data_IF_901502248136
#
_entry.id   IF_901502248136
#
_cell.length_a   1.000
_cell.length_b   1.000
_cell.length_c   1.000
_cell.angle_alpha   90.00
_cell.angle_beta   90.00
_cell.angle_gamma   90.00
#
_symmetry.space_group_name_H-M   'P 1'
#
loop_
_entity.id
_entity.type
_entity.pdbx_description
1 polymer ?
#
# COMPACT_ATOMS: atom_id res chain seq x y z
N UNK A 1 20.24 -0.46 12.04
CA UNK A 1 19.39 0.84 12.45
C UNK A 1 18.57 1.72 11.59
N UNK A 2 17.21 1.60 11.94
CA UNK A 2 16.17 3.16 11.29
C UNK A 2 16.90 4.19 11.39
N UNK A 3 17.58 5.21 10.38
CA UNK A 3 17.30 6.08 10.78
C UNK A 3 16.35 7.37 10.58
N UNK A 4 15.39 7.59 11.94
CA UNK A 4 13.78 8.38 11.64
C UNK A 4 14.44 9.33 10.91
N UNK A 5 14.36 10.26 10.05
CA UNK A 5 14.41 11.38 9.37
C UNK A 5 13.97 12.13 10.01
N UNK A 6 13.96 13.32 10.73
CA UNK A 6 13.33 14.42 11.50
C UNK A 6 12.98 15.59 10.17
N UNK A 7 11.85 15.26 9.54
CA UNK A 7 11.22 16.34 8.68
C UNK A 7 10.25 16.80 8.95
N UNK A 8 10.01 17.95 9.29
CA UNK A 8 8.78 18.69 9.62
C UNK A 8 7.30 18.58 9.07
N UNK A 9 7.86 17.57 7.65
CA UNK A 9 6.68 17.52 6.93
C UNK A 9 5.91 16.25 7.05
N UNK A 10 4.50 16.32 7.13
CA UNK A 10 3.49 15.08 7.95
C UNK A 10 4.24 14.05 7.09
N UNK A 11 4.81 12.72 8.11
CA UNK A 11 5.43 11.47 6.77
C UNK A 11 4.31 10.42 6.81
N UNK A 12 4.03 10.79 4.80
CA UNK A 12 2.85 9.47 4.60
C UNK A 12 3.68 8.24 4.63
N UNK A 13 2.99 7.09 5.67
CA UNK A 13 3.35 6.05 5.79
C UNK A 13 2.99 5.05 4.47
N UNK A 14 3.28 5.67 3.34
CA UNK A 14 3.38 5.07 2.03
C UNK A 14 3.99 3.53 1.39
N UNK A 15 3.65 2.58 1.47
CA UNK A 15 4.11 1.35 1.03
C UNK A 15 3.92 1.63 -0.70
N UNK A 16 4.63 1.77 -1.15
CA UNK A 16 4.70 1.68 -2.62
C UNK A 16 5.60 0.37 -3.45
N UNK A 17 4.77 0.07 -4.28
CA UNK A 17 5.18 -1.46 -4.79
C UNK A 17 5.28 -1.22 -6.40
N UNK A 18 6.71 -1.47 -6.83
CA UNK A 18 7.04 -0.71 -8.18
C UNK A 18 7.38 -2.32 -8.84
N UNK A 19 6.63 -2.73 -10.31
CA UNK A 19 6.79 -4.08 -10.72
C UNK A 19 7.91 -3.56 -11.51
N UNK A 20 8.84 -3.99 -11.92
CA UNK A 20 9.90 -3.33 -12.79
C UNK A 20 10.25 -4.81 -14.42
N UNK A 21 10.01 -4.15 -15.57
CA UNK A 21 10.49 -5.49 -16.17
C UNK A 21 12.32 -5.07 -16.37
N UNK A 22 13.11 -6.34 -16.91
CA UNK A 22 14.28 -5.99 -17.88
C UNK A 22 13.72 -5.06 -19.24
N UNK A 23 14.67 -4.12 -19.99
CA UNK A 23 14.34 -3.73 -21.12
C UNK A 23 15.34 -4.50 -21.72
N UNK A 24 14.22 -6.12 -21.91
CA UNK A 24 14.79 -6.78 -23.65
C UNK A 24 15.09 -5.71 -24.92
N UNK A 25 16.08 -5.19 -24.97
CA UNK A 25 16.30 -4.39 -26.32
C UNK A 25 15.95 -5.42 -27.28
N UNK A 26 14.78 -5.21 -28.19
CA UNK A 26 14.10 -5.69 -28.87
C UNK A 26 15.39 -5.71 -30.38
N UNK A 27 16.12 -7.04 -30.16
CA UNK A 27 17.08 -7.25 -31.23
C UNK A 27 16.85 -6.66 -32.16
N UNK A 28 17.91 -5.63 -32.76
CA UNK A 28 17.94 -4.93 -34.08
C UNK A 28 17.87 -5.86 -34.60
N UNK A 29 17.03 -6.63 -35.79
CA UNK A 29 16.93 -7.44 -36.86
C UNK A 29 18.15 -6.85 -37.44
N UNK A 30 19.11 -7.49 -37.38
CA UNK A 30 20.27 -7.07 -38.24
C UNK A 30 19.72 -7.09 -39.81
N UNK A 31 19.24 -6.10 -40.63
CA UNK A 31 19.63 -6.57 -42.29
C UNK A 31 20.93 -6.26 -42.63
N UNK A 32 21.23 -7.35 -42.26
CA UNK A 32 22.76 -7.54 -43.09
C UNK A 32 21.99 -7.52 -44.89
N UNK A 33 22.76 -6.28 -45.45
CA UNK A 33 22.15 -5.72 -46.35
C UNK A 33 23.75 -4.55 -46.52
N UNK A 34 24.66 -5.15 -47.57
CA UNK A 34 25.42 -4.69 -48.10
C UNK A 34 27.30 -4.86 -48.43
N UNK A 35 27.43 -5.80 -48.81
CA UNK A 35 28.56 -6.12 -49.50
C UNK A 35 29.47 -4.74 -49.79
N UNK A 36 30.79 -4.70 -48.39
CA UNK A 36 31.90 -4.06 -49.22
C UNK A 36 32.83 -4.63 -48.34
N UNK A 37 33.99 -4.84 -50.05
CA UNK A 37 35.41 -5.03 -50.18
C UNK A 37 35.78 -3.61 -50.42
N UNK A 38 36.92 -3.55 -50.17
CA UNK A 38 38.72 -4.39 -50.55
C UNK A 38 39.38 -3.70 -49.54
N UNK A 39 40.50 -4.35 -49.63
CA UNK A 39 42.59 -3.94 -49.85
C UNK A 39 43.42 -4.23 -48.55
N UNK A 40 43.98 -5.20 -48.84
CA UNK A 40 44.77 -5.68 -47.98
C UNK A 40 46.68 -4.53 -48.29
N UNK A 41 46.97 -4.89 -46.92
CA UNK A 41 48.58 -4.62 -47.08
C UNK A 41 48.80 -3.94 -45.31
N UNK A 42 49.71 -3.79 -44.83
CA UNK A 42 51.06 -5.15 -45.17
C UNK A 42 51.70 -5.17 -43.40
N UNK A 43 52.39 -5.59 -43.01
CA UNK A 43 53.45 -5.34 -42.04
C UNK A 43 53.22 -4.92 -40.34
N UNK A 44 53.80 -6.15 -39.49
CA UNK A 44 54.24 -5.54 -37.84
C UNK A 44 55.49 -5.61 -38.02
N UNK A 45 55.56 -4.70 -36.71
CA UNK A 45 56.55 -5.56 -35.57
C UNK A 45 56.32 -5.14 -34.65
N UNK A 46 56.13 -5.61 -34.04
CA UNK A 46 56.36 -5.33 -31.90
C UNK A 46 57.52 -4.87 -31.19
N UNK A 47 57.84 -4.26 -29.94
CA UNK A 47 57.66 -5.09 -28.57
C UNK A 47 57.46 -3.66 -28.02
N UNK A 48 56.26 -3.50 -26.68
CA UNK A 48 57.16 -3.50 -25.07
C UNK A 48 56.64 -3.59 -23.90
N UNK A 49 56.81 -4.08 -22.89
CA UNK A 49 56.51 -4.16 -21.72
C UNK A 49 56.62 -2.58 -21.12
N UNK A 50 55.46 -2.23 -19.83
CA UNK A 50 55.51 -1.57 -19.07
C UNK A 50 54.45 -1.83 -18.17
N UNK A 51 54.86 -1.95 -16.71
CA UNK A 51 53.66 -2.68 -15.52
C UNK A 51 53.79 -0.77 -15.07
N UNK A 52 52.36 -1.04 -14.64
CA UNK A 52 51.49 0.11 -13.70
C UNK A 52 50.64 -0.85 -12.95
N UNK A 53 50.96 -1.30 -11.78
CA UNK A 53 50.73 -1.30 -10.32
C UNK A 53 49.13 -0.63 -10.47
N UNK A 54 47.99 -1.22 -9.37
CA UNK A 54 47.18 -1.21 -8.37
C UNK A 54 46.97 0.08 -8.36
N UNK A 55 45.60 0.28 -9.37
CA UNK A 55 44.62 0.96 -7.72
C UNK A 55 42.85 -0.43 -8.08
N UNK A 56 43.21 -0.67 -6.65
CA UNK A 56 41.87 -1.93 -6.95
C UNK A 56 40.21 -0.89 -6.01
N UNK A 57 39.78 0.01 -7.58
CA UNK A 57 38.53 0.57 -7.20
C UNK A 57 38.57 -0.71 -7.78
N UNK A 58 37.18 -1.27 -6.74
CA UNK A 58 35.81 -1.84 -7.47
C UNK A 58 35.12 -1.15 -7.83
N UNK A 59 34.88 -0.81 -9.01
CA UNK A 59 34.03 -0.17 -9.62
C UNK A 59 33.03 -1.33 -9.78
N UNK A 60 32.40 -1.33 -8.87
CA UNK A 60 31.06 -2.15 -9.19
C UNK A 60 30.89 -1.76 -10.82
N UNK A 61 31.03 -2.31 -11.62
CA UNK A 61 29.77 -2.24 -13.13
C UNK A 61 28.87 -2.68 -12.32
N UNK A 62 27.85 -1.60 -12.20
CA UNK A 62 26.26 -1.88 -12.04
C UNK A 62 26.47 -1.48 -13.99
N UNK A 63 25.94 -2.85 -14.25
CA UNK A 63 25.28 -2.55 -15.54
C UNK A 63 24.17 -2.57 -14.77
N UNK A 64 23.79 -0.97 -14.83
CA UNK A 64 22.42 -0.64 -14.58
C UNK A 64 21.53 -1.14 -15.96
N UNK A 65 21.41 -2.14 -15.30
CA UNK A 65 20.18 -2.87 -16.68
C UNK A 65 18.95 -2.30 -16.84
N UNK A 66 18.90 -1.67 -17.83
CA UNK A 66 17.85 -0.45 -18.08
C UNK A 66 16.49 -1.52 -18.03
N UNK A 67 15.84 -0.65 -16.97
CA UNK A 67 14.45 -1.17 -15.85
C UNK A 67 13.63 -0.68 -16.66
N UNK A 68 12.40 -1.30 -17.34
CA UNK A 68 11.29 -0.01 -17.64
C UNK A 68 10.16 -0.70 -15.80
N UNK A 69 9.83 0.36 -15.27
CA UNK A 69 8.45 0.47 -14.51
C UNK A 69 7.04 0.09 -15.44
N UNK A 70 6.83 -0.88 -15.04
CA UNK A 70 5.57 -1.89 -15.57
C UNK A 70 4.72 -1.19 -14.61
N UNK A 71 4.37 -1.22 -13.69
CA UNK A 71 3.62 -1.17 -12.64
C UNK A 71 3.61 -0.98 -11.02
N UNK A 72 3.12 0.45 -11.07
CA UNK A 72 2.29 0.69 -9.44
C UNK A 72 1.54 0.04 -8.60
N UNK A 73 1.30 -0.29 -7.21
CA UNK A 73 0.14 -0.16 -6.40
C UNK A 73 1.12 0.85 -4.88
N UNK A 74 0.19 1.24 -4.31
CA UNK A 74 0.43 2.04 -3.57
C UNK A 74 -0.41 1.66 -2.16
N UNK A 75 -0.16 1.66 -1.25
CA UNK A 75 -1.15 1.45 -0.03
C UNK A 75 -0.45 1.95 1.49
N UNK A 76 -1.30 1.86 2.43
CA UNK A 76 -1.14 2.27 3.63
C UNK A 76 -0.73 1.76 4.62
N UNK A 77 0.72 1.56 4.74
CA UNK A 77 1.53 0.56 5.31
C UNK A 77 1.10 0.67 6.78
N UNK A 78 0.40 1.82 7.62
CA UNK A 78 0.15 1.82 9.10
C UNK A 78 -1.29 1.11 9.11
N UNK A 79 -2.41 0.87 7.82
CA UNK A 79 -3.48 0.03 7.59
C UNK A 79 -2.87 -1.23 7.89
N UNK A 80 -1.99 -1.84 7.45
CA UNK A 80 -1.51 -3.25 6.84
C UNK A 80 -1.22 -3.88 8.19
N UNK A 81 -0.66 -2.88 8.86
CA UNK A 81 0.11 -3.23 10.06
C UNK A 81 -0.64 -2.85 11.58
N UNK A 82 -2.20 -2.77 11.22
CA UNK A 82 -3.09 -2.45 12.39
C UNK A 82 -3.77 -3.59 12.76
N UNK A 83 -3.74 -4.83 13.41
CA UNK A 83 -4.20 -6.25 13.64
C UNK A 83 -5.92 -5.68 13.75
N UNK A 84 -6.76 -4.90 13.86
CA UNK A 84 -7.96 -4.54 14.23
C UNK A 84 -8.65 -4.00 12.63
N UNK A 85 -7.65 -3.93 11.41
CA UNK A 85 -8.08 -3.96 10.13
C UNK A 85 -7.41 -5.25 9.18
N UNK A 86 -6.09 -5.81 9.55
CA UNK A 86 -6.10 -7.16 9.23
C UNK A 86 -4.93 -8.17 9.59
N UNK A 87 -5.24 -9.20 9.26
CA UNK A 87 -4.77 -10.38 9.96
C UNK A 87 -3.18 -10.15 9.87
N UNK A 88 -2.62 -11.08 10.56
CA UNK A 88 -0.96 -10.96 10.34
C UNK A 88 -0.93 -12.06 8.91
N UNK A 89 -0.22 -11.48 8.11
CA UNK A 89 0.02 -12.47 6.50
C UNK A 89 -0.77 -13.01 6.18
N UNK A 90 -2.27 -11.61 6.59
CA UNK A 90 -3.43 -11.92 5.57
C UNK A 90 -2.87 -11.36 4.03
N UNK A 91 -3.51 -12.58 2.73
CA UNK A 91 -3.12 -11.80 1.36
C UNK A 91 -4.24 -10.74 0.95
N UNK A 92 -2.88 -10.01 0.37
CA UNK A 92 -4.46 -8.53 -0.10
C UNK A 92 -4.20 -8.79 -1.53
N UNK A 93 -4.83 -8.43 -2.42
CA UNK A 93 -5.22 -8.37 -3.78
C UNK A 93 -5.35 -6.66 -4.38
N UNK A 94 -4.65 -5.81 -4.96
CA UNK A 94 -4.59 -4.85 -5.36
C UNK A 94 -3.93 -4.51 -6.64
N UNK A 95 -5.07 -3.68 -7.48
CA UNK A 95 -4.59 -3.50 -8.60
C UNK A 95 -3.27 -2.90 -9.04
N UNK A 96 -2.59 -2.86 -10.03
CA UNK A 96 -1.58 -2.56 -10.63
C UNK A 96 -1.65 -1.48 -11.62
N UNK A 97 -1.10 -0.56 -11.46
CA UNK A 97 -1.20 0.75 -12.42
C UNK A 97 -0.02 0.83 -13.68
N UNK A 98 -0.12 0.85 -14.81
CA UNK A 98 0.86 1.68 -15.41
C UNK A 98 0.56 2.82 -15.65
N UNK A 99 1.70 3.77 -15.71
CA UNK A 99 1.73 5.47 -15.60
C UNK A 99 2.51 5.60 -16.82
N UNK A 100 1.86 5.67 -17.75
CA UNK A 100 2.25 6.36 -19.08
C UNK A 100 3.08 7.70 -18.68
N UNK A 101 4.37 8.13 -17.89
CA UNK A 101 5.39 8.93 -18.08
C UNK A 101 6.86 8.50 -18.74
N UNK A 102 6.80 9.75 -19.90
CA UNK A 102 8.20 9.53 -20.34
C UNK A 102 9.54 9.76 -19.05
N UNK A 103 10.43 8.67 -19.18
CA UNK A 103 11.63 9.24 -18.35
C UNK A 103 12.25 9.36 -17.14
N UNK A 104 10.91 9.37 -16.49
CA UNK A 104 10.68 10.42 -14.92
C UNK A 104 10.19 9.26 -14.00
N UNK A 105 11.06 8.55 -13.17
CA UNK A 105 10.47 7.25 -12.34
C UNK A 105 9.39 8.11 -11.57
N UNK A 106 8.64 6.33 -11.37
CA UNK A 106 7.05 6.54 -10.75
C UNK A 106 6.79 7.41 -9.43
N UNK A 107 7.74 7.55 -8.75
CA UNK A 107 7.55 8.03 -7.47
C UNK A 107 7.63 9.70 -7.60
N UNK A 108 8.17 10.04 -8.84
CA UNK A 108 8.28 11.45 -9.30
C UNK A 108 6.87 11.77 -9.72
N UNK A 109 5.86 10.86 -10.46
CA UNK A 109 4.69 11.22 -10.65
C UNK A 109 3.33 11.17 -9.78
N UNK A 110 3.89 9.87 -9.08
CA UNK A 110 3.41 10.41 -7.46
C UNK A 110 2.86 11.83 -6.68
N UNK A 111 4.12 12.49 -6.45
CA UNK A 111 4.39 13.29 -6.10
C UNK A 111 4.00 14.65 -6.85
N UNK A 112 4.14 14.23 -8.14
CA UNK A 112 3.26 15.50 -9.08
C UNK A 112 1.93 15.28 -8.85
N UNK A 113 0.94 14.18 -9.01
CA UNK A 113 -0.43 13.87 -9.18
C UNK A 113 -0.40 14.61 -7.79
N UNK A 114 0.28 14.03 -6.99
CA UNK A 114 -0.45 15.15 -5.08
C UNK A 114 -0.34 16.68 -5.24
N UNK A 115 0.91 16.92 -5.90
CA UNK A 115 1.24 18.78 -5.93
C UNK A 115 0.49 19.28 -7.19
N UNK A 116 -0.33 18.93 -7.98
CA UNK A 116 -0.49 19.39 -9.10
C UNK A 116 -2.09 19.08 -9.33
N UNK A 117 -2.81 20.34 -9.50
CA UNK A 117 -3.99 19.48 -9.38
C UNK A 117 -5.01 20.57 -10.83
N UNK A 118 -4.01 21.03 -11.69
CA UNK A 118 -4.13 21.71 -13.07
C UNK A 118 -3.50 21.20 -14.32
N UNK A 119 -2.58 19.74 -14.15
CA UNK A 119 -2.73 19.74 -15.18
C UNK A 119 -3.44 18.37 -15.36
N UNK A 120 -3.37 17.98 -16.89
CA UNK A 120 -4.16 16.82 -17.44
C UNK A 120 -3.53 15.74 -16.58
N UNK A 121 -4.36 14.62 -16.06
CA UNK A 121 -3.92 13.45 -15.17
C UNK A 121 -2.98 12.75 -16.11
N UNK A 122 -1.89 12.06 -15.37
CA UNK A 122 -1.00 11.09 -16.47
C UNK A 122 -2.00 10.24 -16.64
N UNK A 123 -1.96 9.58 -18.29
CA UNK A 123 -2.75 8.07 -18.54
C UNK A 123 -2.44 7.20 -17.73
N UNK A 124 -3.36 6.80 -17.20
CA UNK A 124 -2.95 5.31 -15.86
C UNK A 124 -4.26 4.35 -16.74
N UNK A 125 -3.63 3.20 -16.80
CA UNK A 125 -4.31 1.89 -16.68
C UNK A 125 -4.14 1.07 -15.69
N UNK A 126 -4.85 0.25 -15.50
CA UNK A 126 -4.91 -0.72 -14.47
C UNK A 126 -4.38 -2.30 -15.82
N UNK A 127 -3.03 -2.42 -15.29
CA UNK A 127 -2.37 -3.34 -16.16
C UNK A 127 -2.78 -5.44 -15.36
N UNK A 128 -3.51 -5.16 -13.94
CA UNK A 128 -3.53 -6.43 -13.55
C UNK A 128 -3.55 -6.19 -11.83
N UNK A 129 -3.45 -7.15 -11.28
CA UNK A 129 -3.28 -7.58 -10.46
C UNK A 129 -2.33 -8.34 -9.50
N UNK A 130 -1.70 -7.54 -8.30
CA UNK A 130 -0.88 -8.49 -7.15
C UNK A 130 -1.55 -8.44 -6.25
N UNK A 131 -1.28 -9.52 -5.67
CA UNK A 131 -1.52 -10.33 -4.19
C UNK A 131 -0.02 -9.62 -3.54
N UNK A 132 -0.48 -9.17 -1.98
CA UNK A 132 0.84 -9.20 -1.41
C UNK A 132 0.21 -9.85 -0.16
N UNK A 133 0.71 -10.23 1.29
CA UNK A 133 0.66 -10.23 2.53
C UNK A 133 2.35 -9.90 3.23
N UNK A 134 1.60 -9.01 4.44
CA UNK A 134 2.98 -8.75 5.55
C UNK A 134 3.42 -9.43 6.58
N UNK A 135 4.35 -9.96 6.63
CA UNK A 135 5.00 -10.93 7.89
C UNK A 135 5.99 -10.32 8.34
N UNK A 136 5.99 -9.68 10.08
CA UNK A 136 6.30 -9.47 10.78
C UNK A 136 7.58 -10.92 11.07
N UNK A 137 8.92 -10.61 11.66
CA UNK A 137 9.32 -11.59 12.43
C UNK A 137 8.76 -11.72 13.74
N UNK A 138 8.45 -13.21 13.91
CA UNK A 138 7.88 -13.74 15.14
C UNK A 138 7.87 -12.75 16.55
N UNK A 139 9.05 -12.33 16.88
CA UNK A 139 9.06 -11.69 17.80
C UNK A 139 8.59 -10.07 17.65
N UNK A 140 9.09 -9.26 16.68
CA UNK A 140 8.60 -8.09 16.16
C UNK A 140 7.03 -7.80 16.49
N UNK A 141 7.19 -6.61 17.27
CA UNK A 141 5.57 -6.19 17.43
C UNK A 141 5.69 -4.90 15.75
N UNK A 142 4.61 -4.41 15.66
CA UNK A 142 4.95 -3.05 13.92
C UNK A 142 5.16 -1.67 15.48
N UNK A 143 6.25 -0.81 15.30
CA UNK A 143 5.84 0.42 16.19
C UNK A 143 5.17 0.54 16.78
N UNK A 144 4.36 1.53 17.64
CA UNK A 144 2.92 2.71 17.58
C UNK A 144 2.75 3.54 16.68
N UNK A 145 3.72 4.07 16.48
CA UNK A 145 3.67 5.18 15.61
C UNK A 145 3.61 4.87 14.15
N UNK A 146 3.61 3.34 14.16
CA UNK A 146 3.11 2.78 12.31
C UNK A 146 2.23 2.26 12.44
N UNK A 147 1.03 1.75 13.52
CA UNK A 147 -0.09 1.73 13.19
C UNK A 147 -1.07 2.98 13.85
N UNK A 148 -2.31 2.20 13.67
CA UNK A 148 -3.49 3.21 13.91
C UNK A 148 -3.70 3.36 15.60
N UNK A 149 -4.39 4.28 16.35
CA UNK A 149 -4.44 4.51 17.18
C UNK A 149 -6.27 3.83 17.48
N UNK A 150 -6.27 2.96 17.81
CA UNK A 150 -7.76 2.26 18.35
C UNK A 150 -8.19 2.90 18.95
N UNK A 151 -7.56 4.13 19.92
CA UNK A 151 -9.07 4.42 20.27
C UNK A 151 -9.16 5.46 19.62
N UNK A 152 -8.69 6.34 18.39
CA UNK A 152 -9.15 6.78 17.85
C UNK A 152 -10.21 6.75 16.70
N UNK A 153 -9.82 5.44 16.26
CA UNK A 153 -10.65 4.78 15.31
C UNK A 153 -11.65 4.10 15.52
N UNK A 154 -12.29 3.87 17.18
CA UNK A 154 -13.09 3.33 17.67
C UNK A 154 -14.37 4.64 18.06
N UNK A 155 -13.86 5.66 17.85
CA UNK A 155 -14.38 7.09 18.45
C UNK A 155 -15.57 6.81 18.46
N UNK A 156 -16.61 6.27 17.12
CA UNK A 156 -17.86 6.79 16.81
C UNK A 156 -18.28 4.62 16.64
N UNK A 157 -17.62 3.91 17.64
CA UNK A 157 -18.27 2.75 17.53
C UNK A 157 -17.04 1.28 17.31
N UNK A 158 -17.58 0.55 17.69
CA UNK A 158 -16.80 -0.79 17.43
C UNK A 158 -16.01 -0.75 16.01
N UNK A 159 -14.99 -1.01 15.53
CA UNK A 159 -14.29 -0.94 14.56
C UNK A 159 -15.32 -2.55 13.49
N UNK A 160 -15.47 -2.22 12.63
CA UNK A 160 -16.51 -3.49 11.96
C UNK A 160 -15.70 -3.74 10.21
N UNK A 161 -14.32 -4.86 10.26
CA UNK A 161 -13.29 -4.95 9.06
C UNK A 161 -14.23 -5.32 7.98
N UNK A 162 -15.41 -6.02 8.09
CA UNK A 162 -16.31 -6.56 7.13
C UNK A 162 -16.68 -5.54 6.13
N UNK A 163 -17.48 -4.47 6.63
CA UNK A 163 -18.21 -3.40 6.45
C UNK A 163 -16.76 -2.35 5.55
N UNK A 164 -15.72 -2.20 5.97
CA UNK A 164 -14.75 -1.39 5.65
C UNK A 164 -14.38 -2.10 4.57
N UNK A 165 -14.09 -3.32 4.61
CA UNK A 165 -13.74 -3.64 3.07
C UNK A 165 -14.66 -3.85 2.10
N UNK A 166 -15.71 -4.72 2.53
CA UNK A 166 -17.03 -4.01 1.21
C UNK A 166 -16.92 -2.99 0.63
N UNK A 167 -16.55 -1.45 1.55
CA UNK A 167 -16.90 -0.41 1.07
C UNK A 167 -15.45 -0.27 0.18
N UNK A 168 -14.54 -0.68 0.64
CA UNK A 168 -12.81 -0.76 0.27
C UNK A 168 -13.03 -1.35 -1.31
N UNK A 169 -13.84 -2.77 -1.61
CA UNK A 169 -13.65 -3.06 -2.47
C UNK A 169 -14.59 -2.45 -3.59
N UNK A 170 -16.00 -1.95 -3.22
CA UNK A 170 -16.80 -1.34 -3.66
C UNK A 170 -16.21 0.02 -4.63
N UNK A 171 -15.66 0.79 -3.89
CA UNK A 171 -15.41 2.28 -4.08
C UNK A 171 -14.11 1.85 -5.30
N UNK A 172 -13.04 0.59 -4.90
CA UNK A 172 -11.76 -0.10 -5.82
C UNK A 172 -12.64 -0.29 -7.34
N UNK A 173 -13.62 -0.87 -7.29
CA UNK A 173 -14.41 -1.24 -8.38
C UNK A 173 -14.69 -0.01 -9.17
N UNK A 174 -15.49 0.66 -8.98
CA UNK A 174 -15.58 1.89 -9.26
C UNK A 174 -14.71 2.90 -9.90
N UNK A 175 -13.64 2.87 -9.10
CA UNK A 175 -12.35 3.66 -9.54
C UNK A 175 -11.54 2.54 -10.63
N UNK A 176 -11.62 1.63 -10.65
CA UNK A 176 -11.16 0.50 -11.48
C UNK A 176 -11.25 0.66 -13.35
N UNK A 177 -12.96 1.07 -13.15
CA UNK A 177 -13.28 1.29 -14.21
C UNK A 177 -13.79 2.78 -14.51
N UNK A 178 -13.85 3.89 -13.84
CA UNK A 178 -14.23 5.10 -14.31
C UNK A 178 -13.09 6.08 -14.39
N UNK A 179 -11.91 6.13 -13.10
CA UNK A 179 -10.64 6.97 -12.50
C UNK A 179 -9.76 5.81 -12.14
N UNK A 180 -8.74 5.27 -13.17
CA UNK A 180 -8.19 4.23 -12.50
C UNK A 180 -6.67 5.35 -11.78
N UNK A 181 -6.38 6.39 -12.13
CA UNK A 181 -5.59 7.67 -11.53
C UNK A 181 -6.04 7.50 -10.48
N UNK A 182 -7.12 7.40 -9.80
CA UNK A 182 -7.39 8.05 -8.39
C UNK A 182 -7.57 6.48 -7.54
N UNK A 183 -6.89 5.36 -7.84
CA UNK A 183 -6.24 3.81 -7.03
C UNK A 183 -5.04 4.54 -6.72
N UNK A 184 -4.14 5.10 -6.80
CA UNK A 184 -2.88 5.47 -6.37
C UNK A 184 -2.98 6.28 -4.40
N UNK A 185 -4.33 6.87 -4.30
CA UNK A 185 -4.46 7.45 -3.26
C UNK A 185 -5.62 7.17 -2.81
N UNK A 186 -6.23 5.92 -3.16
CA UNK A 186 -7.78 5.74 -2.63
C UNK A 186 -7.53 4.98 -1.10
N UNK A 187 -6.06 3.94 -1.23
CA UNK A 187 -6.15 3.18 -0.12
C UNK A 187 -5.60 3.88 1.15
N UNK A 188 -4.71 5.11 0.52
CA UNK A 188 -4.11 6.23 1.84
C UNK A 188 -5.40 6.93 2.07
N UNK A 189 -6.33 7.66 1.39
CA UNK A 189 -7.38 8.21 1.73
C UNK A 189 -8.64 7.39 2.80
N UNK A 190 -8.60 6.05 2.05
CA UNK A 190 -9.60 5.19 2.88
C UNK A 190 -8.97 5.23 4.39
N UNK A 191 -7.96 4.56 4.61
CA UNK A 191 -7.02 4.35 6.00
C UNK A 191 -7.12 5.77 6.63
N UNK A 192 -6.36 6.17 6.05
CA UNK A 192 -5.44 7.54 6.87
C UNK A 192 -6.72 8.73 6.93
N UNK A 193 -7.38 8.89 6.40
CA UNK A 193 -8.07 10.24 6.43
C UNK A 193 -9.66 9.70 7.17
N UNK A 194 -10.30 8.13 6.65
CA UNK A 194 -11.66 8.26 7.15
C UNK A 194 -11.59 7.08 8.41
N UNK A 195 -10.75 6.18 8.35
CA UNK A 195 -10.90 5.39 9.05
C UNK A 195 -10.06 5.21 10.64
N UNK A 196 -9.25 6.15 10.34
CA UNK A 196 -8.18 6.57 11.86
C UNK A 196 -8.80 8.23 12.53
N UNK A 197 -9.59 8.46 11.57
CA UNK A 197 -10.24 9.36 12.39
C UNK A 197 -11.68 9.32 12.50
N UNK A 198 -12.00 7.70 12.47
CA UNK A 198 -13.19 7.31 13.27
C UNK A 198 -14.34 7.42 12.65
N UNK A 199 -14.37 8.21 11.51
CA UNK A 199 -15.33 8.33 10.79
C UNK A 199 -15.47 7.70 9.59
N UNK A 200 -15.56 6.00 9.71
CA UNK A 200 -15.71 5.28 8.50
C UNK A 200 -16.91 4.75 8.22
N UNK A 201 -17.63 5.03 9.00
CA UNK A 201 -18.89 4.09 8.74
C UNK A 201 -19.68 4.97 8.12
N UNK A 202 -20.26 6.52 8.53
CA UNK A 202 -20.40 7.53 7.21
C UNK A 202 -19.99 8.23 6.05
N UNK A 203 -18.35 8.53 6.13
CA UNK A 203 -17.68 8.80 5.38
C UNK A 203 -17.20 7.57 4.00
N UNK A 204 -17.48 6.33 4.29
CA UNK A 204 -17.10 5.50 3.29
C UNK A 204 -18.60 5.23 2.46
N UNK A 205 -19.67 5.64 3.33
CA UNK A 205 -21.08 5.03 2.50
C UNK A 205 -21.07 6.83 1.70
N UNK A 206 -20.84 7.81 2.08
CA UNK A 206 -20.79 8.87 1.11
C UNK A 206 -19.67 9.06 0.42
N UNK A 207 -18.71 8.38 0.16
CA UNK A 207 -18.07 8.84 -0.50
C UNK A 207 -17.94 7.78 -1.71
N UNK A 208 -18.37 6.68 -1.60
CA UNK A 208 -19.31 5.91 -2.69
C UNK A 208 -20.15 6.36 -3.17
N UNK A 209 -21.25 6.87 -2.58
CA UNK A 209 -22.29 7.48 -3.15
C UNK A 209 -22.07 8.56 -3.79
N UNK A 210 -20.45 9.38 -3.46
CA UNK A 210 -20.00 10.67 -4.69
C UNK A 210 -19.87 9.84 -5.74
N UNK A 211 -19.06 8.96 -5.50
CA UNK A 211 -18.66 8.82 -7.31
C UNK A 211 -19.84 7.75 -8.20
N UNK A 212 -20.50 7.31 -7.49
CA UNK A 212 -21.95 6.86 -7.95
C UNK A 212 -22.67 7.85 -8.93
N UNK A 213 -23.21 9.11 -7.73
CA UNK A 213 -22.97 10.01 -8.76
C UNK A 213 -22.44 11.13 -9.80
N UNK A 214 -21.01 10.91 -9.31
CA UNK A 214 -20.23 11.20 -10.46
C UNK A 214 -20.04 10.80 -11.67
N UNK A 215 -20.11 9.19 -11.38
CA UNK A 215 -20.24 8.54 -12.54
C UNK A 215 -21.27 8.09 -13.40
N UNK A 216 -22.28 8.93 -13.06
CA UNK A 216 -23.82 8.21 -13.31
C UNK A 216 -24.09 6.90 -13.16
N UNK A 217 -23.59 6.01 -11.83
CA UNK A 217 -23.73 4.87 -12.42
C UNK A 217 -25.06 3.91 -11.81
N UNK A 218 -25.49 3.53 -12.21
CA UNK A 218 -27.56 3.19 -11.45
C UNK A 218 -26.74 2.10 -10.26
N UNK A 219 -27.41 2.88 -9.23
CA UNK A 219 -27.70 1.76 -7.78
C UNK A 219 -28.19 0.65 -8.81
N UNK A 220 -27.17 -0.50 -8.80
CA UNK A 220 -27.37 -1.97 -8.82
C UNK A 220 -28.19 -2.44 -7.35
N UNK A 221 -29.47 -2.97 -7.73
CA UNK A 221 -30.35 -3.25 -6.02
C UNK A 221 -29.99 -4.55 -5.60
N UNK A 222 -28.97 -4.89 -5.84
CA UNK A 222 -28.31 -6.02 -5.14
C UNK A 222 -26.74 -5.82 -4.20
N UNK A 223 -26.48 -4.49 -4.41
CA UNK A 223 -25.44 -4.25 -3.38
C UNK A 223 -25.97 -3.90 -1.93
N UNK A 224 -25.89 -4.55 -0.94
CA UNK A 224 -26.40 -4.24 0.67
C UNK A 224 -24.87 -4.81 1.59
N UNK A 225 -24.76 -3.94 2.42
CA UNK A 225 -23.64 -3.91 2.75
C UNK A 225 -23.87 -5.06 3.86
N UNK A 226 -22.62 -5.42 4.56
CA UNK A 226 -23.11 -6.95 5.45
C UNK A 226 -23.94 -6.12 6.79
N UNK A 227 -24.54 -6.68 7.54
CA UNK A 227 -25.39 -6.20 7.92
C UNK A 227 -24.35 -5.49 9.46
N UNK A 228 -24.34 -4.51 10.02
CA UNK A 228 -23.64 -4.17 11.25
C UNK A 228 -23.81 -5.00 12.37
N UNK A 229 -23.12 -5.83 12.60
CA UNK A 229 -23.03 -6.57 14.68
C UNK A 229 -23.09 -5.87 15.30
N UNK A 230 -24.19 -5.14 15.26
CA UNK A 230 -25.09 -4.66 16.58
C UNK A 230 -24.47 -5.63 17.84
N UNK A 231 -23.48 -5.34 18.46
CA UNK A 231 -23.04 -6.41 19.82
C UNK A 231 -23.95 -5.60 20.70
N UNK A 232 -25.16 -6.15 20.85
CA UNK A 232 -26.08 -5.81 21.73
C UNK A 232 -24.76 -6.21 23.32
N UNK A 233 -24.54 -4.96 23.79
CA UNK A 233 -23.80 -5.24 25.15
C UNK A 233 -25.27 -5.69 26.32
N UNK A 234 -24.95 -7.11 26.61
CA UNK A 234 -25.72 -8.02 27.53
C UNK A 234 -24.85 -7.58 28.68
N UNK A 235 -24.87 -6.78 29.01
CA UNK A 235 -24.56 -6.74 30.84
C UNK A 235 -25.50 -6.54 31.62
N UNK A 236 -26.67 -6.99 31.82
CA UNK A 236 -27.32 -7.46 32.63
C UNK A 236 -27.29 -8.21 33.60
N UNK A 237 -26.49 -7.92 34.97
CA UNK A 237 -26.17 -7.87 36.29
C UNK A 237 -27.28 -8.20 36.35
N UNK A 238 -28.14 -9.02 37.05
CA UNK A 238 -29.24 -9.11 38.01
C UNK A 238 -28.65 -10.11 38.91
N UNK A 239 -27.14 -9.44 40.02
CA UNK A 239 -27.33 -9.72 41.04
C UNK A 239 -28.57 -9.96 42.35
N UNK A 240 -29.61 -10.34 42.07
CA UNK A 240 -30.19 -10.44 42.92
C UNK A 240 -29.31 -10.74 43.91
N UNK A 241 -28.96 -10.12 45.16
CA UNK A 241 -28.77 -10.33 46.62
C UNK A 241 -29.70 -10.70 47.63
N UNK A 242 -30.68 -11.75 47.75
CA UNK A 242 -30.95 -12.08 49.44
C UNK A 242 -29.92 -12.10 50.32
N UNK A 243 -29.93 -11.11 51.05
CA UNK A 243 -29.16 -11.87 52.10
C UNK A 243 -30.29 -11.09 53.36
N UNK A 244 -30.93 -12.54 53.94
CA UNK A 244 -31.51 -12.20 55.36
C UNK A 244 -30.74 -12.64 55.92
N UNK A 245 -30.84 -11.78 57.55
CA UNK A 245 -30.09 -12.52 58.68
C UNK A 245 -29.87 -13.76 59.34
N UNK A 246 -29.67 -14.50 59.99
CA UNK A 246 -29.10 -15.70 60.83
C UNK A 246 -27.54 -15.12 61.89
N UNK A 247 -27.73 -14.50 63.10
CA UNK A 247 -27.16 -14.77 64.14
C UNK A 247 -26.43 -15.58 64.44
N UNK A 248 -25.08 -15.09 65.35
CA UNK A 248 -24.66 -15.66 66.14
C UNK A 248 -23.86 -17.04 66.59
N UNK A 249 -22.37 -16.44 66.44
CA UNK A 249 -21.57 -16.96 68.57
C UNK A 249 -20.38 -16.85 67.88
N UNK A 250 -20.22 -16.19 69.29
CA UNK A 250 -18.58 -16.22 69.94
C UNK A 250 -18.30 -17.42 69.92
N UNK A 251 -16.76 -17.11 69.41
CA UNK A 251 -15.64 -18.13 70.76
C UNK A 251 -14.36 -17.36 69.72
N UNK A 252 -13.39 -16.71 70.97
CA UNK A 252 -12.43 -17.21 71.54
C UNK A 252 -11.67 -17.80 70.04
N UNK A 253 -10.14 -17.61 70.01
CA UNK A 253 -8.55 -17.73 70.70
C UNK A 253 -7.56 -16.85 70.80
N UNK A 254 -7.44 -16.91 72.18
CA UNK A 254 -6.34 -15.57 72.32
C UNK A 254 -4.61 -16.62 71.99
N UNK A 255 -4.24 -15.69 71.31
CA UNK A 255 -2.39 -15.78 71.71
C UNK A 255 -1.69 -16.16 70.25
#
# INVERSE_FOLDING_TARGET
>A
RLDIPHTSEPVRHDLVIVVRRPFTSRSSRALVNGNRKPVSKKEQPAPSCCSAVHDNSVQTIQCMEDTEDVGIAVLSLRALLTPELYDVAESITVPLLYLQGGGTGVVSLLNQQRQCSSGNPPNCEVIGNIAISIRLPTYEQPPRWLRFNTADMEAQGPIDREFIRYHEQAIRNLLTEYEPVSLLDMHYALYEENVNEGCWRHSLVQWRSKLHERFAVEDSKCDQPPSLTTIRSSNAISKKNDVSALTAKSEGWKI
#
